data_IF_311851822796
#
_entry.id   IF_311851822796
#
_cell.length_a   1.000
_cell.length_b   1.000
_cell.length_c   1.000
_cell.angle_alpha   90.00
_cell.angle_beta   90.00
_cell.angle_gamma   90.00
#
_symmetry.space_group_name_H-M   'P 1'
#
loop_
_entity.id
_entity.type
_entity.pdbx_description
1 polymer ?
#
# COMPACT_ATOMS: atom_id res chain seq x y z
N UNK A 1 16.01 24.43 -9.85
CA UNK A 1 15.19 23.65 -10.00
C UNK A 1 15.76 22.12 -10.03
N UNK A 2 15.00 21.31 -9.31
CA UNK A 2 15.62 20.07 -8.86
C UNK A 2 14.92 19.04 -9.84
N UNK A 3 16.39 18.52 -10.59
CA UNK A 3 15.80 17.52 -12.05
C UNK A 3 14.85 16.09 -11.24
N UNK A 4 13.82 16.13 -12.50
CA UNK A 4 12.86 15.38 -12.05
C UNK A 4 13.55 13.65 -11.68
N UNK A 5 13.42 13.15 -10.93
CA UNK A 5 13.97 12.03 -10.47
C UNK A 5 13.27 11.30 -11.51
N UNK A 6 14.12 10.53 -12.58
CA UNK A 6 13.58 9.83 -13.84
C UNK A 6 13.03 8.51 -13.58
N UNK A 7 13.92 8.24 -12.31
CA UNK A 7 13.07 6.44 -11.77
C UNK A 7 11.97 7.02 -10.39
N UNK A 8 11.87 8.09 -10.12
CA UNK A 8 10.12 8.10 -9.54
C UNK A 8 8.76 8.59 -10.76
N UNK A 9 9.08 8.93 -11.85
CA UNK A 9 8.15 9.42 -12.64
C UNK A 9 7.81 7.56 -13.23
N UNK A 10 8.67 7.27 -13.33
CA UNK A 10 8.35 5.36 -14.14
C UNK A 10 7.77 4.70 -12.96
N UNK A 11 8.23 4.90 -11.59
CA UNK A 11 7.47 4.46 -10.62
C UNK A 11 6.17 5.22 -10.39
N UNK A 12 6.32 5.91 -10.52
CA UNK A 12 4.75 6.71 -10.06
C UNK A 12 3.68 6.17 -11.91
N UNK A 13 4.12 6.13 -12.91
CA UNK A 13 3.42 5.68 -13.99
C UNK A 13 3.19 3.86 -14.01
N UNK A 14 4.64 3.11 -13.01
CA UNK A 14 4.04 2.10 -12.82
C UNK A 14 2.67 1.31 -12.01
N UNK A 15 2.84 2.41 -10.49
CA UNK A 15 2.12 2.45 -9.98
C UNK A 15 0.68 2.73 -10.14
N UNK A 16 0.37 3.34 -11.31
CA UNK A 16 -0.80 3.48 -11.46
C UNK A 16 -1.52 2.81 -13.00
N UNK A 17 -0.58 2.26 -14.29
CA UNK A 17 -0.72 1.30 -14.68
C UNK A 17 -0.76 -0.38 -14.13
N UNK A 18 -0.57 -0.37 -12.68
CA UNK A 18 -0.38 -1.60 -12.12
C UNK A 18 -2.08 -1.63 -11.53
N UNK A 19 -1.88 -0.43 -10.89
CA UNK A 19 -3.23 -0.67 -10.11
C UNK A 19 -4.33 -0.59 -11.21
N UNK A 20 -4.47 -0.14 -12.17
CA UNK A 20 -5.23 -0.49 -13.34
C UNK A 20 -5.76 -1.81 -13.91
N UNK A 21 -4.39 -2.12 -14.01
CA UNK A 21 -4.22 -3.29 -14.67
C UNK A 21 -4.17 -5.15 -14.16
N UNK A 22 -4.16 -4.72 -12.94
CA UNK A 22 -3.04 -6.13 -12.24
C UNK A 22 -1.52 -5.95 -12.95
N UNK A 23 -1.23 -7.30 -11.90
CA UNK A 23 0.44 -7.20 -12.53
C UNK A 23 0.37 -8.07 -13.22
N UNK A 24 0.06 -8.96 -13.79
CA UNK A 24 -0.05 -10.19 -14.48
C UNK A 24 -0.89 -9.18 -16.09
N UNK A 25 -1.64 -8.47 -16.13
CA UNK A 25 -1.84 -7.52 -17.22
C UNK A 25 -1.21 -6.43 -17.79
N UNK A 26 0.25 -6.01 -17.00
CA UNK A 26 0.75 -5.16 -17.09
C UNK A 26 2.31 -5.75 -18.08
N UNK A 27 2.89 -4.74 -18.72
CA UNK A 27 3.84 -5.00 -19.46
C UNK A 27 4.67 -3.67 -19.15
N UNK A 28 6.14 -3.74 -19.41
CA UNK A 28 7.10 -2.07 -18.93
C UNK A 28 6.57 -1.46 -20.60
N UNK A 29 6.00 -1.94 -21.75
CA UNK A 29 5.80 -1.20 -22.58
C UNK A 29 4.34 -0.25 -22.18
N UNK A 30 3.60 -0.59 -21.32
CA UNK A 30 2.69 -0.23 -20.98
C UNK A 30 3.14 1.22 -20.06
N UNK A 31 3.89 0.54 -18.93
CA UNK A 31 4.57 2.30 -18.01
C UNK A 31 5.78 2.83 -18.64
N UNK A 32 5.93 2.35 -20.28
CA UNK A 32 7.10 3.36 -20.58
C UNK A 32 6.31 4.25 -21.83
N UNK A 33 4.87 3.72 -22.49
CA UNK A 33 4.10 4.58 -22.99
C UNK A 33 3.20 5.42 -21.55
N UNK A 34 2.81 5.27 -20.35
CA UNK A 34 2.28 5.96 -19.45
C UNK A 34 3.51 6.94 -18.76
N UNK A 35 4.21 6.81 -18.93
CA UNK A 35 5.58 7.74 -18.50
C UNK A 35 6.56 8.56 -19.84
N UNK A 36 5.49 8.45 -20.96
CA UNK A 36 6.50 9.06 -22.04
C UNK A 36 7.10 9.07 -22.50
N UNK A 37 8.31 7.75 -22.28
CA UNK A 37 9.06 7.76 -22.38
C UNK A 37 9.69 5.88 -23.19
N UNK A 38 10.82 5.47 -23.75
CA UNK A 38 10.88 4.46 -24.79
C UNK A 38 10.94 3.47 -23.63
N UNK A 39 10.65 2.27 -23.78
CA UNK A 39 10.76 1.03 -23.25
C UNK A 39 12.34 0.76 -22.67
N UNK A 40 13.15 0.71 -23.68
CA UNK A 40 14.61 0.52 -23.40
C UNK A 40 14.31 1.96 -22.14
N UNK A 41 14.55 2.40 -21.70
CA UNK A 41 14.60 3.30 -20.86
C UNK A 41 14.40 3.15 -19.58
N UNK A 42 13.09 2.56 -19.61
CA UNK A 42 12.28 1.54 -18.27
C UNK A 42 13.22 0.80 -17.76
N UNK A 43 14.30 0.14 -18.56
CA UNK A 43 14.93 -0.97 -18.44
C UNK A 43 16.28 -0.69 -17.88
N UNK A 44 16.44 1.00 -17.87
CA UNK A 44 17.39 1.52 -17.23
C UNK A 44 17.67 1.92 -15.76
N UNK A 45 16.65 2.01 -15.33
CA UNK A 45 15.91 1.82 -13.82
C UNK A 45 15.44 0.59 -13.15
N UNK A 46 14.97 -0.17 -13.97
CA UNK A 46 14.32 -1.66 -13.40
C UNK A 46 14.73 -2.62 -14.19
N UNK A 47 14.85 -3.76 -13.95
CA UNK A 47 15.57 -4.54 -15.50
C UNK A 47 14.69 -5.32 -15.78
N UNK A 48 13.50 -5.62 -14.58
CA UNK A 48 12.29 -6.47 -14.88
C UNK A 48 10.89 -5.55 -13.99
N UNK A 49 10.00 -6.02 -14.78
CA UNK A 49 8.68 -6.15 -14.45
C UNK A 49 8.33 -6.23 -12.74
N UNK A 50 8.65 -7.25 -12.53
CA UNK A 50 8.75 -7.79 -10.87
C UNK A 50 9.55 -6.92 -10.06
N UNK A 51 10.76 -6.36 -10.15
CA UNK A 51 11.47 -5.06 -9.96
C UNK A 51 10.92 -3.89 -9.93
N UNK A 52 9.97 -3.49 -10.66
CA UNK A 52 9.36 -1.87 -10.85
C UNK A 52 7.92 -2.41 -10.35
N UNK A 53 7.41 -3.38 -10.17
CA UNK A 53 6.07 -3.61 -8.95
C UNK A 53 6.68 -3.87 -7.54
N UNK A 54 7.35 -4.34 -7.24
CA UNK A 54 8.10 -4.89 -5.85
C UNK A 54 8.44 -2.91 -5.64
N UNK A 55 9.16 -2.63 -5.70
CA UNK A 55 9.31 -1.00 -6.04
C UNK A 55 8.20 -0.22 -5.74
N UNK A 56 7.47 0.23 -6.20
CA UNK A 56 6.37 0.15 -5.91
C UNK A 56 4.90 0.15 -5.02
N UNK A 57 5.15 -1.43 -4.92
CA UNK A 57 4.65 -1.89 -3.66
C UNK A 57 4.97 -1.40 -2.33
N UNK A 58 6.50 -1.37 -2.18
CA UNK A 58 7.50 -0.69 -1.21
C UNK A 58 6.83 0.34 -0.96
N UNK A 59 6.60 1.63 -1.82
CA UNK A 59 6.51 2.76 -2.07
C UNK A 59 4.74 3.08 -1.01
N UNK A 60 4.29 2.30 -1.54
CA UNK A 60 2.51 1.74 -1.14
C UNK A 60 2.63 1.67 0.30
N UNK A 61 3.15 0.48 0.42
CA UNK A 61 3.18 0.04 2.27
C UNK A 61 3.96 1.65 3.03
N UNK A 62 5.04 1.77 2.54
CA UNK A 62 5.81 2.90 3.24
C UNK A 62 4.80 4.33 3.82
N UNK A 63 4.08 4.57 2.25
CA UNK A 63 2.92 5.55 2.64
C UNK A 63 1.89 5.10 3.34
N UNK A 64 1.62 3.54 3.65
CA UNK A 64 0.62 3.22 4.57
C UNK A 64 1.01 3.72 6.02
N UNK A 65 2.33 2.98 5.97
CA UNK A 65 3.19 2.84 7.83
C UNK A 65 3.35 4.00 7.83
N UNK A 66 3.92 5.58 7.06
CA UNK A 66 3.55 6.73 7.66
C UNK A 66 2.57 7.22 8.32
N UNK A 67 1.12 7.03 7.56
CA UNK A 67 0.14 7.24 7.88
C UNK A 67 -0.07 6.81 9.10
N UNK A 68 0.27 5.43 9.86
CA UNK A 68 -0.19 5.47 11.16
C UNK A 68 1.04 6.00 12.05
N UNK A 69 1.93 6.45 11.89
CA UNK A 69 2.93 6.93 12.37
C UNK A 69 2.83 8.69 12.57
N UNK A 70 2.45 8.88 11.59
CA UNK A 70 1.10 10.71 11.52
C UNK A 70 -0.33 10.59 13.07
N UNK A 71 -0.06 9.31 13.07
CA UNK A 71 -1.66 9.36 14.60
C UNK A 71 -0.91 9.60 15.57
N UNK A 72 -1.57 11.02 16.08
CA UNK A 72 -1.11 11.19 17.52
C UNK A 72 -2.96 11.03 18.26
N UNK A 73 -2.96 10.31 19.23
CA UNK A 73 -4.59 10.14 19.58
C UNK A 73 -4.22 9.30 20.75
N UNK A 74 -5.40 10.00 22.18
CA UNK A 74 -5.17 8.64 22.85
C UNK A 74 -5.28 7.63 23.15
N UNK A 75 -5.03 6.66 23.95
CA UNK A 75 -4.92 5.65 23.80
C UNK A 75 -6.14 4.59 23.60
N UNK A 76 -7.57 5.09 24.19
CA UNK A 76 -8.94 4.94 23.79
C UNK A 76 -9.27 5.24 22.43
N UNK A 77 -8.80 6.01 21.52
CA UNK A 77 -8.74 6.58 20.29
C UNK A 77 -8.26 5.81 19.33
N UNK A 78 -6.80 5.57 19.86
CA UNK A 78 -5.97 5.22 19.35
C UNK A 78 -6.13 4.14 17.95
N UNK A 79 -6.91 3.00 18.07
CA UNK A 79 -7.24 1.96 17.34
C UNK A 79 -8.27 3.07 15.96
N UNK A 80 -9.36 3.30 16.41
CA UNK A 80 -10.16 4.14 15.17
C UNK A 80 -9.31 5.19 14.83
N UNK A 81 -8.70 6.29 15.28
CA UNK A 81 -7.99 7.20 14.23
C UNK A 81 -7.09 6.27 13.54
N UNK A 82 -6.26 5.78 13.85
CA UNK A 82 -5.34 5.04 12.68
C UNK A 82 -6.52 4.02 11.63
N UNK A 83 -7.59 3.66 11.81
CA UNK A 83 -8.50 2.94 10.77
C UNK A 83 -8.95 4.67 10.00
N UNK A 84 -9.21 5.66 10.47
CA UNK A 84 -9.62 6.78 10.07
C UNK A 84 -8.44 7.42 9.03
N UNK A 85 -7.06 7.63 9.35
CA UNK A 85 -6.15 7.75 8.47
C UNK A 85 -6.13 6.38 7.52
N UNK A 86 -6.20 5.52 7.08
CA UNK A 86 -6.16 4.55 6.17
C UNK A 86 -7.21 4.59 5.45
N UNK A 87 -8.24 4.89 5.88
CA UNK A 87 -9.95 5.26 4.96
C UNK A 87 -9.34 6.52 4.16
N UNK A 88 -8.77 7.76 5.04
CA UNK A 88 -8.19 9.18 4.15
C UNK A 88 -7.27 8.27 3.23
N UNK A 89 -6.39 7.68 3.44
CA UNK A 89 -5.38 7.26 2.37
C UNK A 89 -6.06 6.63 1.06
N UNK A 90 -7.24 5.65 1.33
CA UNK A 90 -7.82 5.19 0.63
C UNK A 90 -8.30 6.21 -0.33
N UNK A 91 -8.68 7.36 -0.06
CA UNK A 91 -9.35 8.44 -1.04
C UNK A 91 -8.79 9.00 -1.09
N UNK A 92 -7.06 9.35 -0.88
CA UNK A 92 -6.05 10.70 -1.53
C UNK A 92 -5.32 10.00 -2.06
N UNK A 93 -4.39 8.51 -2.10
CA UNK A 93 -4.01 7.72 -2.78
C UNK A 93 -4.36 6.18 -2.93
N UNK A 94 -5.47 6.02 -3.98
CA UNK A 94 -6.16 5.23 -4.74
C UNK A 94 -5.49 3.70 -4.94
N UNK A 95 -4.20 4.53 -5.75
CA UNK A 95 -3.59 3.51 -6.40
C UNK A 95 -2.86 2.66 -5.88
N UNK A 96 -2.11 3.50 -4.50
CA UNK A 96 -1.33 2.86 -3.57
C UNK A 96 -2.28 1.66 -3.02
N UNK A 97 -3.25 2.08 -2.32
CA UNK A 97 -4.08 1.01 -1.72
C UNK A 97 -4.28 -0.33 -2.84
N UNK A 98 -5.13 -0.05 -3.69
CA UNK A 98 -5.15 -1.05 -4.69
C UNK A 98 -3.90 -1.89 -5.28
N UNK A 99 -2.36 -1.30 -5.13
CA UNK A 99 -1.39 -2.04 -5.31
C UNK A 99 -1.17 -2.74 -4.76
N UNK A 100 -1.62 -2.32 -3.03
CA UNK A 100 -1.31 -3.25 -1.90
C UNK A 100 -2.54 -4.93 -2.41
N UNK A 101 -3.79 -4.25 -2.63
CA UNK A 101 -4.79 -5.40 -2.50
C UNK A 101 -4.35 -6.43 -3.89
N UNK A 102 -3.31 -6.03 -4.72
CA UNK A 102 -3.22 -6.73 -5.89
C UNK A 102 -2.10 -7.64 -5.43
N UNK A 103 -1.03 -7.05 -4.96
CA UNK A 103 0.25 -7.30 -4.45
C UNK A 103 -0.52 -8.57 -3.54
N UNK A 104 -1.47 -8.78 -2.94
CA UNK A 104 -1.81 -9.95 -1.81
C UNK A 104 -2.05 -11.57 -2.68
N UNK A 105 -2.62 -10.90 -4.23
CA UNK A 105 -3.18 -12.29 -4.86
C UNK A 105 -2.10 -12.82 -5.52
N UNK A 106 -0.96 -12.07 -5.87
CA UNK A 106 0.27 -12.25 -6.78
C UNK A 106 1.23 -13.40 -6.17
N UNK A 107 1.55 -13.93 -7.15
CA UNK A 107 2.23 -15.92 -7.13
C UNK A 107 3.65 -15.56 -6.90
N UNK A 108 4.22 -14.77 -7.68
CA UNK A 108 5.73 -14.34 -7.44
C UNK A 108 6.31 -14.85 -6.49
N UNK A 109 7.30 -15.32 -6.03
CA UNK A 109 7.31 -15.39 -4.75
C UNK A 109 8.50 -14.72 -4.20
N UNK A 110 9.76 -13.71 -4.97
CA UNK A 110 9.61 -12.33 -4.07
C UNK A 110 8.54 -10.78 -4.09
N UNK A 111 7.63 -11.04 -4.61
CA UNK A 111 6.18 -10.46 -4.59
C UNK A 111 5.41 -10.99 -3.11
N UNK A 112 5.41 -11.97 -2.85
CA UNK A 112 4.86 -12.66 -1.98
C UNK A 112 5.64 -12.14 -0.51
N UNK A 113 6.80 -12.53 -0.99
CA UNK A 113 7.94 -12.38 0.45
C UNK A 113 7.69 -11.06 0.39
N UNK A 114 7.85 -10.03 -0.26
CA UNK A 114 7.85 -8.34 0.29
C UNK A 114 6.47 -8.08 0.64
N UNK A 115 5.38 -8.69 0.17
CA UNK A 115 3.79 -8.33 1.05
C UNK A 115 3.80 -8.93 2.15
N UNK A 116 4.41 -10.62 2.61
CA UNK A 116 4.67 -10.61 4.20
C UNK A 116 5.72 -10.27 4.93
N UNK A 117 6.59 -9.54 4.51
CA UNK A 117 7.54 -8.84 5.64
C UNK A 117 7.03 -6.94 5.43
N UNK A 118 5.85 -6.36 4.18
CA UNK A 118 5.65 -5.55 4.94
C UNK A 118 4.32 -5.55 5.98
N UNK A 119 3.83 -6.55 5.30
CA UNK A 119 2.29 -6.75 6.42
C UNK A 119 2.59 -7.31 7.58
N UNK A 120 3.91 -7.48 8.08
CA UNK A 120 4.12 -8.19 9.28
C UNK A 120 5.35 -6.97 10.01
N UNK A 121 5.10 -6.10 9.44
CA UNK A 121 5.79 -4.86 9.76
C UNK A 121 4.84 -4.12 10.27
N UNK A 122 4.04 -3.67 9.52
CA UNK A 122 2.90 -2.76 10.06
C UNK A 122 2.51 -3.79 10.77
N UNK A 123 1.57 -5.00 11.27
CA UNK A 123 1.19 -5.54 12.06
C UNK A 123 2.20 -5.09 13.69
N UNK A 124 3.30 -5.82 13.44
CA UNK A 124 4.13 -5.18 14.44
C UNK A 124 4.30 -3.84 15.02
N UNK A 125 4.61 -2.77 14.26
CA UNK A 125 4.68 -1.65 14.06
C UNK A 125 3.28 -0.91 15.05
N UNK A 126 1.39 -1.45 14.66
CA UNK A 126 0.58 -1.19 15.31
C UNK A 126 0.50 -1.84 16.90
N UNK A 127 1.07 -2.95 17.01
CA UNK A 127 1.00 -3.58 18.43
C UNK A 127 2.15 -3.12 19.18
N UNK A 128 3.22 -2.55 18.79
CA UNK A 128 4.14 -1.46 19.68
C UNK A 128 2.99 -0.40 20.23
N UNK A 129 2.58 0.16 19.21
CA UNK A 129 1.58 1.05 19.62
C UNK A 129 1.02 1.13 20.39
N UNK A 130 0.04 0.01 20.60
CA UNK A 130 -1.06 -0.56 21.29
C UNK A 130 -0.23 -1.02 22.48
N UNK A 131 0.78 -1.96 22.76
CA UNK A 131 1.19 -2.24 23.80
C UNK A 131 2.04 -0.63 24.57
N UNK A 132 2.23 -0.02 23.86
CA UNK A 132 2.99 1.74 24.58
C UNK A 132 1.87 2.74 25.60
N UNK A 133 0.43 2.32 24.43
CA UNK A 133 -0.62 2.97 25.13
C UNK A 133 -0.84 2.02 26.01
N UNK A 134 -0.82 1.10 26.96
CA UNK A 134 -1.13 0.28 27.82
C UNK A 134 -2.76 -0.52 27.47
N UNK A 135 -2.90 -0.61 26.00
CA UNK A 135 -4.20 -1.73 25.85
C UNK A 135 -4.34 -2.81 26.14
N UNK A 136 -5.32 -2.50 26.84
CA UNK A 136 -5.59 -4.44 27.26
C UNK A 136 -6.20 -5.31 25.78
N UNK A 137 -5.36 -6.61 26.43
CA UNK A 137 -5.51 -7.28 24.66
C UNK A 137 -5.36 -6.66 23.52
N UNK A 138 -4.24 -6.04 23.24
CA UNK A 138 -3.50 -5.38 22.24
C UNK A 138 -3.14 -6.72 21.22
N UNK A 139 -2.81 -7.21 21.18
CA UNK A 139 -2.94 -9.03 20.03
C UNK A 139 -4.13 -9.04 19.70
N UNK A 140 -5.26 -8.99 20.44
CA UNK A 140 -6.38 -9.32 19.98
C UNK A 140 -6.81 -8.13 18.82
N UNK A 141 -6.98 -6.97 19.26
CA UNK A 141 -6.84 -5.61 19.00
C UNK A 141 -5.79 -5.56 17.83
N UNK A 142 -4.84 -5.73 17.19
CA UNK A 142 -4.19 -5.75 16.12
C UNK A 142 -4.61 -6.53 14.79
N UNK A 143 -5.11 -7.57 15.02
CA UNK A 143 -5.64 -8.60 14.91
C UNK A 143 -6.89 -8.32 14.14
N UNK A 144 -8.08 -7.80 15.05
CA UNK A 144 -9.26 -6.60 14.48
C UNK A 144 -8.98 -5.95 13.30
N UNK A 145 -7.93 -4.72 14.04
CA UNK A 145 -7.58 -4.23 13.37
C UNK A 145 -7.07 -3.80 11.66
N UNK A 146 -6.23 -4.79 11.63
CA UNK A 146 -6.04 -6.07 10.21
C UNK A 146 -7.35 -6.27 9.41
N UNK A 147 -8.36 -6.74 10.15
CA UNK A 147 -9.09 -7.28 9.72
C UNK A 147 -10.27 -5.91 9.02
N UNK A 148 -10.31 -5.08 10.26
CA UNK A 148 -11.08 -4.06 9.52
C UNK A 148 -10.56 -3.36 8.64
N UNK A 149 -8.94 -3.31 8.37
CA UNK A 149 -8.35 -2.61 7.30
C UNK A 149 -8.66 -3.44 5.53
N UNK A 150 -8.89 -4.73 6.07
CA UNK A 150 -8.94 -5.49 4.55
C UNK A 150 -10.57 -5.45 4.51
N UNK A 151 -11.43 -4.93 5.33
CA UNK A 151 -12.73 -4.39 5.06
C UNK A 151 -13.01 -2.95 4.39
N UNK A 152 -12.48 -2.20 4.68
CA UNK A 152 -12.39 -0.88 3.99
C UNK A 152 -11.52 -0.62 2.88
N UNK A 153 -10.71 -1.76 2.33
CA UNK A 153 -10.59 -1.89 1.28
C UNK A 153 -11.56 -2.72 0.28
N UNK A 154 -12.46 -3.67 0.45
CA UNK A 154 -13.45 -4.48 0.26
C UNK A 154 -14.92 -3.07 -0.39
N UNK A 155 -14.91 -2.51 1.25
CA UNK A 155 -15.76 -1.71 1.17
C UNK A 155 -15.78 0.11 -0.13
N UNK A 156 -14.57 0.15 -0.08
CA UNK A 156 -13.94 1.26 -1.11
C UNK A 156 -13.88 0.95 -2.50
N UNK A 157 -13.37 -0.45 -2.82
CA UNK A 157 -13.20 -0.91 -4.28
C UNK A 157 -14.37 -1.13 -4.60
N UNK A 158 -15.55 -1.61 -4.43
CA UNK A 158 -16.63 -2.20 -4.54
C UNK A 158 -17.78 -1.39 -4.56
N UNK A 159 -17.58 -0.03 -3.94
CA UNK A 159 -18.44 1.04 -3.15
C UNK A 159 -19.95 0.98 -2.30
N UNK A 160 -19.27 -0.33 -1.31
CA UNK A 160 -20.03 -0.27 -0.49
C UNK A 160 -19.99 0.08 1.21
N UNK A 161 -20.13 1.35 1.11
CA UNK A 161 -19.79 1.68 2.89
C UNK A 161 -20.48 0.88 3.83
N UNK A 162 -21.90 0.80 3.77
CA UNK A 162 -22.63 -0.38 4.60
C UNK A 162 -21.64 -1.48 5.35
N UNK A 163 -20.58 -2.09 4.45
CA UNK A 163 -19.35 -3.07 5.28
C UNK A 163 -18.95 -2.50 6.40
N UNK A 164 -18.41 -1.25 6.87
CA UNK A 164 -17.77 -0.70 7.59
C UNK A 164 -18.50 -0.25 8.91
N UNK A 165 -19.75 0.02 8.36
CA UNK A 165 -21.11 0.14 9.73
C UNK A 165 -21.06 1.87 9.92
N UNK A 166 -21.01 2.78 9.09
CA UNK A 166 -21.76 4.17 8.86
C UNK A 166 -22.78 4.65 8.32
#
# INVERSE_FOLDING_TARGET
MAKPNRKEEILEAGLEVFAKRGYYNTTTAHIAEKAGISQPYVFRFFETKEELFIAALERAYERILQSFKNVKASPEELGMKMVQAYEELSNSHPNEIALQVVGISVKEEPIQKCTREWLSRIRSYVLDRFKEANLENAEQMVTTFIAVGILCNIAYFIDLPELIGK
#
